data_IF_323497813128
#
_entry.id   IF_323497813128
#
_cell.length_a   1.000
_cell.length_b   1.000
_cell.length_c   1.000
_cell.angle_alpha   90.00
_cell.angle_beta   90.00
_cell.angle_gamma   90.00
#
_symmetry.space_group_name_H-M   'P 1'
#
loop_
_entity.id
_entity.type
_entity.pdbx_description
1 polymer ?
#
# COMPACT_ATOMS: atom_id res chain seq x y z
N UNK A 1 -5.13 21.92 -17.16
CA UNK A 1 -4.33 21.83 -15.72
C UNK A 1 -3.46 20.85 -15.48
N UNK A 2 -3.91 19.54 -15.65
CA UNK A 2 -3.52 18.94 -15.21
C UNK A 2 -2.26 17.91 -16.30
N UNK A 3 -2.41 18.33 -17.47
CA UNK A 3 -1.51 18.11 -18.69
C UNK A 3 -0.37 18.55 -18.71
N UNK A 4 -0.79 20.47 -18.33
CA UNK A 4 0.27 21.55 -17.95
C UNK A 4 1.15 21.12 -17.03
N UNK A 5 1.08 20.96 -15.44
CA UNK A 5 1.27 19.99 -14.65
C UNK A 5 2.50 19.14 -14.93
N UNK A 6 1.92 17.97 -15.35
CA UNK A 6 2.99 16.92 -16.09
C UNK A 6 4.15 17.07 -16.72
N UNK A 7 3.73 17.73 -17.92
CA UNK A 7 4.74 18.73 -18.73
C UNK A 7 5.85 19.31 -18.03
N UNK A 8 5.11 20.51 -17.38
CA UNK A 8 5.97 21.05 -16.04
C UNK A 8 7.27 20.35 -15.48
N UNK A 9 6.68 19.21 -14.75
CA UNK A 9 7.26 18.52 -14.05
C UNK A 9 8.56 17.53 -14.71
N UNK A 10 8.21 17.35 -16.34
CA UNK A 10 8.78 16.86 -16.81
C UNK A 10 10.02 16.91 -17.59
N UNK A 11 9.97 18.60 -17.55
CA UNK A 11 10.98 19.68 -18.08
C UNK A 11 11.56 20.27 -16.96
N UNK A 12 11.39 20.22 -16.07
CA UNK A 12 11.99 20.56 -14.33
C UNK A 12 13.35 19.83 -14.31
N UNK A 13 14.73 20.91 -14.33
CA UNK A 13 15.76 20.32 -13.50
C UNK A 13 15.83 20.82 -12.03
N UNK A 14 15.91 19.71 -11.40
CA UNK A 14 16.44 19.42 -10.21
C UNK A 14 18.07 19.37 -10.02
N UNK A 15 18.35 20.48 -8.70
CA UNK A 15 19.89 20.41 -7.90
C UNK A 15 19.35 19.87 -6.50
N UNK A 16 20.62 19.15 -6.18
CA UNK A 16 20.95 18.84 -4.55
C UNK A 16 20.99 20.10 -3.82
N UNK A 17 20.55 20.59 -2.81
CA UNK A 17 20.64 21.86 -2.20
C UNK A 17 21.34 21.32 -0.79
N UNK A 18 22.37 21.66 -0.25
CA UNK A 18 23.04 21.63 0.83
C UNK A 18 23.72 22.46 1.66
N UNK A 19 24.19 22.64 2.88
CA UNK A 19 24.40 23.75 3.42
C UNK A 19 25.56 24.21 2.98
N UNK A 20 26.19 23.47 1.89
CA UNK A 20 27.47 24.53 1.20
C UNK A 20 27.02 24.76 -0.07
N UNK A 21 25.59 24.87 -0.90
CA UNK A 21 24.83 25.78 -1.89
C UNK A 21 24.33 24.22 -2.47
N UNK A 22 23.89 24.93 -4.23
CA UNK A 22 23.07 24.08 -4.60
C UNK A 22 24.58 22.97 -5.65
N UNK A 23 24.11 21.78 -6.08
CA UNK A 23 25.14 21.13 -6.55
C UNK A 23 25.24 21.33 -8.00
N UNK A 24 26.11 21.78 -8.47
CA UNK A 24 27.18 21.98 -10.06
C UNK A 24 26.23 21.04 -11.16
N UNK A 25 25.73 20.05 -10.79
CA UNK A 25 24.98 19.39 -11.22
C UNK A 25 24.35 18.96 -11.32
N UNK A 26 22.77 18.95 -12.30
CA UNK A 26 21.25 18.99 -12.13
C UNK A 26 20.96 17.57 -12.69
N UNK A 27 19.69 16.92 -11.86
CA UNK A 27 19.40 15.92 -12.78
C UNK A 27 17.77 15.66 -13.04
N UNK A 28 17.20 15.72 -14.43
CA UNK A 28 15.82 16.21 -14.94
C UNK A 28 16.10 15.68 -16.58
N UNK A 29 15.15 15.96 -16.92
CA UNK A 29 14.75 15.25 -18.54
C UNK A 29 16.30 14.49 -18.96
N UNK A 30 16.74 13.57 -19.51
CA UNK A 30 17.32 13.12 -19.92
C UNK A 30 17.23 12.46 -21.36
N UNK A 31 17.30 13.03 -22.24
CA UNK A 31 17.08 12.81 -23.81
C UNK A 31 17.00 11.22 -24.24
N UNK A 32 18.36 10.25 -23.42
CA UNK A 32 18.24 9.57 -23.32
C UNK A 32 18.55 8.24 -22.44
N UNK A 33 17.89 9.24 -21.10
CA UNK A 33 17.69 8.01 -19.81
C UNK A 33 16.38 7.98 -19.34
N UNK A 34 15.68 7.11 -18.64
CA UNK A 34 14.37 6.85 -18.33
C UNK A 34 14.35 7.96 -17.40
N UNK A 35 12.33 8.08 -18.42
CA UNK A 35 11.78 9.49 -17.43
C UNK A 35 12.17 9.75 -15.97
N UNK A 36 12.12 11.12 -15.27
CA UNK A 36 11.87 10.83 -13.84
C UNK A 36 10.25 10.45 -13.37
N UNK A 37 10.39 9.23 -12.57
CA UNK A 37 9.52 8.49 -11.91
C UNK A 37 9.15 9.56 -10.88
N UNK A 38 7.52 9.84 -10.83
CA UNK A 38 6.79 10.47 -9.62
C UNK A 38 6.98 11.85 -9.19
N UNK A 39 6.54 12.13 -8.53
CA UNK A 39 7.21 13.37 -7.39
C UNK A 39 8.05 13.51 -6.70
N UNK A 40 8.65 14.18 -6.78
CA UNK A 40 10.20 14.34 -5.91
C UNK A 40 9.69 14.96 -4.73
N UNK A 41 10.20 13.95 -3.72
CA UNK A 41 10.28 14.38 -2.09
C UNK A 41 10.32 16.20 -1.79
N UNK A 42 9.44 16.54 -1.09
CA UNK A 42 9.33 18.02 -1.16
C UNK A 42 8.54 18.82 -2.17
N UNK A 43 8.00 18.49 -2.82
CA UNK A 43 7.05 19.06 -3.48
C UNK A 43 5.85 19.27 -3.07
N UNK A 44 5.35 20.69 -3.12
CA UNK A 44 4.11 20.81 -2.38
C UNK A 44 2.63 20.06 -3.03
N UNK A 45 2.34 20.02 -4.08
CA UNK A 45 2.03 19.19 -5.04
C UNK A 45 1.92 17.59 -4.92
N UNK A 46 3.06 16.84 -4.26
CA UNK A 46 2.93 15.53 -4.08
C UNK A 46 2.15 14.65 -3.44
N UNK A 47 1.57 15.39 -2.20
CA UNK A 47 0.64 14.76 -1.59
C UNK A 47 -0.88 15.04 -1.82
N UNK A 48 -1.02 15.74 -2.97
CA UNK A 48 -2.14 16.17 -3.26
C UNK A 48 -2.76 15.47 -4.63
N UNK A 49 -1.34 14.73 -5.07
CA UNK A 49 -1.67 14.17 -6.40
C UNK A 49 -1.19 12.42 -6.15
N UNK A 50 -1.10 12.58 -5.21
CA UNK A 50 -1.17 10.98 -4.42
C UNK A 50 -2.28 10.45 -3.76
N UNK A 51 -2.65 11.70 -3.14
CA UNK A 51 -4.69 11.53 -2.59
C UNK A 51 -5.30 11.16 -3.96
N UNK A 52 -4.93 11.66 -4.91
CA UNK A 52 -5.96 11.75 -6.07
C UNK A 52 -5.90 10.00 -6.46
N UNK A 53 -4.66 9.87 -6.99
CA UNK A 53 -4.07 8.26 -7.15
C UNK A 53 -4.70 7.52 -6.19
N UNK A 54 -4.30 7.75 -5.16
CA UNK A 54 -4.76 6.49 -4.34
C UNK A 54 -6.26 6.13 -3.81
N UNK A 55 -7.45 7.57 -4.17
CA UNK A 55 -8.53 7.02 -3.85
C UNK A 55 -9.08 6.55 -5.64
N UNK A 56 -8.34 6.55 -6.85
CA UNK A 56 -8.66 5.79 -7.86
C UNK A 56 -8.78 4.36 -7.30
N UNK A 57 -6.97 4.23 -6.83
CA UNK A 57 -6.56 2.86 -6.48
C UNK A 57 -7.98 2.30 -5.78
N UNK A 58 -8.24 2.90 -4.75
CA UNK A 58 -9.03 2.20 -3.61
C UNK A 58 -10.46 2.44 -4.20
N UNK A 59 -10.78 2.89 -4.88
CA UNK A 59 -12.27 2.63 -5.92
C UNK A 59 -12.18 1.38 -6.70
N UNK A 60 -11.10 1.33 -7.53
CA UNK A 60 -10.78 -0.23 -8.52
C UNK A 60 -10.78 -1.13 -7.45
N UNK A 61 -10.47 -0.98 -6.57
CA UNK A 61 -10.20 -2.98 -5.00
C UNK A 61 -11.40 -3.17 -4.68
N UNK A 62 -12.48 -1.42 -4.26
CA UNK A 62 -13.85 -1.89 -3.94
C UNK A 62 -14.89 -2.42 -5.15
N UNK A 63 -14.02 -1.76 -6.05
CA UNK A 63 -14.99 -2.47 -7.33
C UNK A 63 -14.85 -4.12 -7.23
N UNK A 64 -13.77 -4.44 -7.12
CA UNK A 64 -12.96 -6.22 -7.02
C UNK A 64 -13.60 -6.91 -5.93
N UNK A 65 -14.68 -5.86 -4.97
CA UNK A 65 -15.28 -6.67 -3.55
C UNK A 65 -14.27 -6.61 -2.68
N UNK A 66 -12.63 -5.99 -2.58
CA UNK A 66 -11.99 -6.24 -1.53
C UNK A 66 -12.40 -5.30 -0.42
N UNK A 67 -11.55 -5.74 0.69
CA UNK A 67 -11.76 -4.72 2.13
C UNK A 67 -12.72 -5.55 2.86
N UNK A 68 -13.48 -4.38 3.80
CA UNK A 68 -14.21 -5.43 4.99
C UNK A 68 -15.24 -4.30 5.17
N UNK A 69 -16.39 -4.74 5.51
CA UNK A 69 -17.46 -4.12 5.87
C UNK A 69 -17.57 -4.37 7.39
N UNK A 70 -17.67 -2.96 8.31
CA UNK A 70 -18.45 -2.89 9.51
C UNK A 70 -19.47 -2.08 10.03
N UNK A 71 -20.10 -2.89 10.91
CA UNK A 71 -20.86 -1.72 11.50
C UNK A 71 -20.28 -1.05 12.62
N UNK A 72 -20.51 0.28 12.72
CA UNK A 72 -20.29 0.77 14.11
C UNK A 72 -21.70 1.10 15.16
N UNK A 73 -21.34 0.77 16.26
CA UNK A 73 -22.57 0.45 17.47
C UNK A 73 -22.83 1.96 17.88
N UNK A 74 -21.46 3.19 17.46
CA UNK A 74 -21.97 4.24 18.18
C UNK A 74 -22.54 4.99 17.15
N UNK A 75 -22.23 5.31 15.97
CA UNK A 75 -22.53 6.01 14.83
C UNK A 75 -23.59 5.37 13.96
N UNK A 76 -23.99 4.35 14.51
CA UNK A 76 -25.07 3.36 13.57
C UNK A 76 -24.88 3.47 12.07
N UNK A 77 -24.37 3.11 11.73
CA UNK A 77 -23.50 3.54 10.00
C UNK A 77 -22.69 2.12 9.58
N UNK A 78 -23.01 1.91 8.76
CA UNK A 78 -22.13 0.92 8.03
C UNK A 78 -21.00 1.33 7.61
N UNK A 79 -19.55 0.72 7.78
CA UNK A 79 -18.40 1.55 7.03
C UNK A 79 -17.75 0.25 6.44
N UNK A 80 -17.54 0.74 4.99
CA UNK A 80 -16.38 -0.25 4.16
C UNK A 80 -15.57 0.55 4.20
N UNK A 81 -14.00 -0.48 4.41
CA UNK A 81 -12.45 0.24 3.92
C UNK A 81 -11.85 -0.99 3.49
N UNK A 82 -11.72 -0.56 2.68
CA UNK A 82 -10.21 -1.20 1.54
C UNK A 82 -8.41 -1.66 2.69
N UNK A 83 -8.13 0.02 3.20
CA UNK A 83 -6.89 0.15 3.65
C UNK A 83 -7.33 1.18 4.50
N UNK A 84 -5.94 1.41 5.06
CA UNK A 84 -5.68 2.30 5.98
C UNK A 84 -4.12 3.27 5.46
N UNK A 85 -3.86 4.24 4.95
CA UNK A 85 -2.65 4.80 4.22
C UNK A 85 -2.06 6.33 4.88
N UNK A 86 -1.26 6.12 5.01
CA UNK A 86 -0.90 7.53 5.14
C UNK A 86 0.00 7.56 4.75
N UNK A 87 0.24 8.84 3.58
CA UNK A 87 1.49 8.76 2.41
C UNK A 87 1.38 7.65 1.86
N UNK A 88 2.80 7.06 1.84
CA UNK A 88 3.31 5.77 1.14
C UNK A 88 2.77 4.48 1.75
N UNK A 89 2.87 4.15 3.34
CA UNK A 89 2.69 3.50 3.65
C UNK A 89 1.37 3.08 3.90
N UNK A 90 0.69 1.68 3.89
CA UNK A 90 -0.91 1.47 3.41
C UNK A 90 -0.91 0.05 4.42
N UNK A 91 -1.80 -0.19 5.11
CA UNK A 91 -1.93 -1.11 5.69
C UNK A 91 -3.52 -1.47 4.82
N UNK A 92 -3.47 -3.08 3.71
CA UNK A 92 -4.57 -3.35 3.30
C UNK A 92 -5.72 -4.13 4.54
N UNK A 93 -6.88 -4.65 4.74
CA UNK A 93 -7.45 -4.90 5.54
C UNK A 93 -8.47 -5.77 4.64
N UNK A 94 -8.73 -7.33 5.30
CA UNK A 94 -9.83 -7.98 4.94
C UNK A 94 -10.17 -8.79 6.30
N UNK A 95 -11.41 -8.87 5.95
CA UNK A 95 -12.33 -9.64 6.77
C UNK A 95 -13.07 -10.72 6.30
N UNK A 96 -13.58 -11.48 7.04
CA UNK A 96 -14.79 -12.53 6.71
C UNK A 96 -15.26 -12.71 8.49
N UNK A 97 -16.89 -12.30 8.16
CA UNK A 97 -17.93 -12.55 9.08
C UNK A 97 -18.81 -13.63 9.11
N UNK A 98 -18.01 -14.61 7.86
CA UNK A 98 -18.49 -15.79 7.82
C UNK A 98 -18.26 -16.96 8.23
N UNK A 99 -18.19 -17.24 9.70
CA UNK A 99 -17.86 -18.50 10.31
C UNK A 99 -17.52 -19.68 9.31
N UNK A 100 -18.18 -19.83 8.58
CA UNK A 100 -17.50 -21.24 7.58
C UNK A 100 -16.34 -21.15 6.77
N UNK A 101 -15.79 -19.41 6.55
CA UNK A 101 -14.82 -19.02 5.64
C UNK A 101 -13.85 -19.55 6.19
N UNK A 102 -12.23 -20.79 6.03
CA UNK A 102 -11.51 -21.39 6.06
C UNK A 102 -10.39 -20.23 6.60
N UNK A 103 -9.20 -20.60 7.34
CA UNK A 103 -8.32 -19.29 6.69
C UNK A 103 -7.78 -19.63 5.75
N UNK A 104 -7.62 -20.52 4.90
CA UNK A 104 -6.82 -20.76 3.66
C UNK A 104 -7.47 -20.08 2.44
N UNK A 105 -9.14 -20.03 2.60
CA UNK A 105 -9.89 -19.06 1.85
C UNK A 105 -9.57 -17.54 1.79
N UNK A 106 -9.48 -17.63 3.26
CA UNK A 106 -9.10 -16.02 3.67
C UNK A 106 -7.75 -15.38 3.46
N UNK A 107 -6.50 -16.53 3.37
CA UNK A 107 -5.41 -15.99 2.86
C UNK A 107 -5.54 -16.02 1.21
N UNK A 108 -6.12 -16.62 0.59
CA UNK A 108 -6.33 -17.01 -0.90
C UNK A 108 -6.64 -15.48 -1.48
N UNK A 109 -8.00 -15.13 -0.84
CA UNK A 109 -8.72 -13.58 -0.83
C UNK A 109 -7.49 -12.67 -0.67
N UNK A 110 -6.71 -12.56 0.42
CA UNK A 110 -5.57 -11.83 0.85
C UNK A 110 -4.35 -11.93 -0.52
N UNK A 111 -4.33 -13.19 -1.18
CA UNK A 111 -3.43 -13.23 -1.67
C UNK A 111 -3.70 -12.45 -3.57
N UNK A 112 -5.26 -12.21 -3.86
CA UNK A 112 -5.85 -11.61 -4.59
C UNK A 112 -5.98 -10.20 -4.53
N UNK A 113 -5.98 -10.15 -2.93
CA UNK A 113 -6.29 -8.57 -3.17
C UNK A 113 -4.97 -7.79 -3.13
N UNK A 114 -3.65 -8.48 -2.99
CA UNK A 114 -2.22 -8.04 -2.97
C UNK A 114 -1.87 -7.52 -4.44
N UNK A 115 -2.01 -8.90 -4.93
CA UNK A 115 -2.11 -8.88 -6.70
C UNK A 115 -2.51 -7.52 -7.06
N UNK A 116 -3.64 -7.80 -6.82
CA UNK A 116 -4.68 -6.23 -7.64
C UNK A 116 -4.02 -4.85 -6.93
N UNK A 117 -3.41 -5.13 -5.84
CA UNK A 117 -2.77 -4.21 -5.24
C UNK A 117 -1.60 -3.54 -6.14
N UNK A 118 -0.96 -4.90 -5.92
CA UNK A 118 0.67 -4.62 -6.44
C UNK A 118 0.27 -4.40 -8.00
N UNK A 119 -0.61 -4.70 -8.56
CA UNK A 119 -0.50 -4.44 -10.14
C UNK A 119 -1.04 -2.57 -10.28
N UNK A 120 -1.93 -2.57 -9.79
CA UNK A 120 -2.50 -0.72 -9.57
C UNK A 120 -1.49 -0.15 -8.91
N UNK A 121 -0.60 -0.12 -8.07
CA UNK A 121 0.65 0.71 -7.55
C UNK A 121 2.12 0.41 -8.78
N UNK A 122 1.92 -0.94 -9.48
CA UNK A 122 3.08 -0.76 -10.57
C UNK A 122 2.18 -0.23 -11.77
N UNK A 123 0.86 -0.08 -12.23
CA UNK A 123 0.30 1.02 -13.10
C UNK A 123 0.76 2.13 -12.70
N UNK A 124 1.20 2.73 -11.75
CA UNK A 124 1.18 4.10 -11.09
C UNK A 124 2.90 4.70 -11.64
N UNK A 125 3.55 3.60 -12.30
CA UNK A 125 5.01 3.66 -12.09
C UNK A 125 5.69 3.22 -10.85
N UNK A 126 5.03 2.91 -9.29
CA UNK A 126 5.45 2.73 -8.30
C UNK A 126 5.82 1.10 -7.73
N UNK A 127 6.35 0.86 -6.93
CA UNK A 127 6.16 -0.81 -6.58
C UNK A 127 6.59 -1.20 -5.02
N UNK A 128 5.88 -1.88 -4.73
CA UNK A 128 5.95 -2.26 -3.51
C UNK A 128 7.25 -2.58 -2.86
N UNK A 129 7.94 -2.91 -1.50
CA UNK A 129 9.03 -3.39 -0.72
C UNK A 129 8.94 -4.32 -0.41
N UNK A 130 9.02 -5.82 -0.94
CA UNK A 130 8.84 -6.94 -0.13
C UNK A 130 9.23 -6.93 1.37
N UNK A 131 10.78 -6.79 1.37
CA UNK A 131 11.04 -6.62 2.40
C UNK A 131 11.09 -5.40 3.71
N UNK A 132 10.15 -4.48 3.19
CA UNK A 132 9.41 -3.81 4.09
C UNK A 132 8.30 -4.31 4.54
N UNK A 133 7.45 -5.46 3.68
CA UNK A 133 6.46 -5.97 3.80
C UNK A 133 5.68 -6.65 4.60
N UNK A 134 5.06 -7.02 5.46
CA UNK A 134 4.77 -8.00 6.48
C UNK A 134 2.70 -8.36 7.30
N UNK A 135 2.40 -8.96 7.15
CA UNK A 135 1.52 -9.33 7.59
C UNK A 135 1.02 -9.80 8.87
N UNK A 136 -0.44 -9.86 9.01
CA UNK A 136 -0.77 -10.78 10.15
C UNK A 136 -2.06 -11.37 9.72
N UNK A 137 -2.50 -12.50 10.35
CA UNK A 137 -3.56 -13.45 10.56
C UNK A 137 -4.11 -13.15 11.83
N UNK A 138 -5.40 -12.64 12.10
CA UNK A 138 -6.02 -12.56 13.46
C UNK A 138 -7.14 -13.52 13.47
N UNK A 139 -7.54 -14.25 14.44
CA UNK A 139 -8.34 -15.14 14.78
C UNK A 139 -8.83 -13.89 15.75
N UNK A 140 -10.55 -14.44 15.83
CA UNK A 140 -11.52 -13.41 17.18
C UNK A 140 -12.60 -14.26 17.23
N UNK A 141 -11.97 -15.26 18.77
CA UNK A 141 -12.33 -16.24 19.37
C UNK A 141 -13.95 -15.31 19.71
N UNK A 142 -14.97 -16.04 19.74
CA UNK A 142 -16.31 -15.83 20.54
C UNK A 142 -16.23 -15.22 21.73
N UNK A 143 -15.53 -15.41 22.11
CA UNK A 143 -15.27 -14.11 23.59
C UNK A 143 -14.11 -12.69 23.65
N UNK A 144 -13.95 -12.84 22.26
CA UNK A 144 -13.00 -11.68 21.92
C UNK A 144 -11.47 -11.32 21.92
N UNK A 145 -11.08 -12.95 22.02
CA UNK A 145 -9.66 -13.20 22.63
C UNK A 145 -8.93 -12.63 21.00
N UNK A 146 -8.12 -12.21 20.53
CA UNK A 146 -6.92 -12.55 19.72
C UNK A 146 -6.14 -13.40 19.42
N UNK A 147 -6.09 -14.39 18.84
CA UNK A 147 -5.24 -15.35 18.27
C UNK A 147 -5.04 -15.36 17.11
N UNK A 148 -3.49 -16.28 16.67
CA UNK A 148 -2.53 -16.13 15.11
C UNK A 148 -3.07 -18.15 15.45
N UNK A 149 -3.65 -18.23 14.00
CA UNK A 149 -3.70 -19.60 14.01
C UNK A 149 -2.58 -20.43 13.74
N UNK A 150 -2.47 -21.89 14.74
CA UNK A 150 -0.80 -22.13 15.12
C UNK A 150 -0.90 -22.75 13.70
N UNK A 151 -1.41 -23.08 12.89
CA UNK A 151 -1.01 -23.38 11.33
C UNK A 151 -1.21 -22.63 10.43
N UNK A 152 -0.15 -21.94 9.50
CA UNK A 152 0.20 -21.91 8.45
C UNK A 152 -0.24 -21.93 6.98
N UNK A 153 -1.99 -21.51 7.21
CA UNK A 153 -2.65 -22.00 5.92
C UNK A 153 -1.95 -21.34 4.31
N UNK A 154 -0.39 -21.05 4.34
CA UNK A 154 0.16 -20.40 3.47
C UNK A 154 0.56 -19.46 3.38
N UNK A 155 1.03 -18.56 2.36
CA UNK A 155 1.90 -17.65 2.90
C UNK A 155 1.46 -16.54 1.54
N UNK A 156 1.70 -15.54 1.68
CA UNK A 156 1.49 -14.22 0.79
C UNK A 156 2.93 -13.82 0.30
N UNK A 157 2.60 -13.25 -1.24
CA UNK A 157 3.58 -13.07 -2.22
C UNK A 157 3.42 -12.21 -2.78
N UNK A 158 4.37 -11.61 -2.78
CA UNK A 158 4.39 -10.20 -3.94
C UNK A 158 5.76 -11.01 -4.52
N UNK A 159 5.67 -9.44 -5.85
CA UNK A 159 6.65 -9.59 -7.15
C UNK A 159 7.39 -8.87 -6.81
N UNK A 160 9.41 -8.91 -6.93
CA UNK A 160 10.06 -7.89 -7.29
C UNK A 160 10.32 -8.57 -8.71
N UNK A 161 10.42 -7.58 -9.48
CA UNK A 161 11.12 -7.25 -11.27
C UNK A 161 10.74 -9.12 -11.74
N UNK A 162 9.69 -9.39 -11.12
CA UNK A 162 9.09 -10.98 -11.78
C UNK A 162 9.28 -11.71 -11.23
N UNK A 163 10.56 -11.89 -10.16
CA UNK A 163 10.68 -13.18 -8.56
C UNK A 163 9.86 -12.92 -7.94
N UNK A 164 9.35 -14.13 -7.45
CA UNK A 164 7.88 -14.11 -6.16
C UNK A 164 9.20 -14.27 -5.25
N UNK A 165 8.42 -13.47 -3.66
CA UNK A 165 9.01 -12.88 -2.49
C UNK A 165 7.73 -13.34 -1.79
N UNK A 166 8.37 -14.02 -0.74
CA UNK A 166 7.28 -13.99 0.33
C UNK A 166 7.49 -13.34 1.12
N UNK A 167 6.36 -12.28 1.92
CA UNK A 167 6.53 -11.58 2.83
C UNK A 167 6.01 -12.30 4.35
N UNK A 168 6.43 -11.29 5.57
CA UNK A 168 6.77 -12.31 6.47
C UNK A 168 5.27 -11.80 7.44
N UNK A 169 5.05 -12.86 7.84
CA UNK A 169 3.89 -13.14 8.64
C UNK A 169 4.43 -13.12 10.01
N UNK A 170 3.89 -12.23 10.68
CA UNK A 170 4.06 -11.78 12.24
C UNK A 170 2.99 -12.53 13.06
N UNK A 171 3.44 -12.71 14.13
CA UNK A 171 2.49 -13.38 15.27
C UNK A 171 1.52 -11.77 15.50
N UNK A 172 0.46 -12.30 16.10
CA UNK A 172 -0.35 -11.18 16.99
C UNK A 172 0.47 -10.77 17.99
N UNK A 173 1.39 -11.60 18.74
CA UNK A 173 2.37 -10.76 19.87
C UNK A 173 3.15 -9.83 19.63
N UNK A 174 3.53 -10.16 18.24
CA UNK A 174 4.36 -8.60 17.98
C UNK A 174 4.51 -7.80 17.31
N UNK A 175 4.99 -6.88 17.68
CA UNK A 175 4.86 -5.21 16.96
C UNK A 175 5.26 -4.93 15.97
N UNK A 176 5.73 -4.35 15.25
CA UNK A 176 6.04 -3.81 14.28
C UNK A 176 5.93 -2.14 14.41
N UNK A 177 7.40 -1.35 13.90
CA UNK A 177 6.56 -0.07 13.89
C UNK A 177 6.41 0.35 12.73
N UNK A 178 4.92 1.34 12.83
CA UNK A 178 4.68 2.04 11.94
C UNK A 178 4.63 3.53 11.83
N UNK A 179 5.30 4.49 11.16
CA UNK A 179 5.45 5.57 11.56
C UNK A 179 5.81 5.97 12.73
N UNK A 180 6.98 5.62 12.96
CA UNK A 180 7.53 5.64 14.51
C UNK A 180 6.78 5.19 15.68
N UNK A 181 5.95 4.64 15.38
CA UNK A 181 5.12 4.16 16.78
C UNK A 181 5.08 2.23 16.67
N UNK A 182 5.01 1.50 18.22
CA UNK A 182 5.27 0.47 18.05
C UNK A 182 3.86 -0.05 18.45
#
# INVERSE_FOLDING_TARGET
>A
ALQSMIETIQEMQHHIRTAFGDSKSSYGPNPTGPPPQGILQGNGAGPATWAAITSVIIQCMKAEGFGFDAWSTISQRAMSLVCFGFIDDTDLVLNSSDPHVTAQELIETAQRELVTWEGLISATGGALAPEKSFWYLIDVSPEGQFASPADSPGDLILHNKGSPIVIERLPVSTARETLGIW
#
